data_IF_378812019379
#
_entry.id   IF_378812019379
#
_cell.length_a   1.000
_cell.length_b   1.000
_cell.length_c   1.000
_cell.angle_alpha   90.00
_cell.angle_beta   90.00
_cell.angle_gamma   90.00
#
_symmetry.space_group_name_H-M   'P 1'
#
loop_
_entity.id
_entity.type
_entity.pdbx_description
1 polymer ?
#
# COMPACT_ATOMS: atom_id res chain seq x y z
N UNK A 1 -18.64 2.78 -19.09
CA UNK A 1 -17.78 3.18 -18.30
C UNK A 1 -16.89 4.79 -18.08
N UNK A 2 -17.25 5.50 -17.01
CA UNK A 2 -17.04 6.74 -16.60
C UNK A 2 -15.64 7.16 -16.71
N UNK A 3 -15.62 7.96 -17.27
CA UNK A 3 -14.17 8.91 -17.32
C UNK A 3 -13.57 9.13 -16.24
N UNK A 4 -12.25 8.12 -16.41
CA UNK A 4 -11.34 8.35 -15.23
C UNK A 4 -10.41 10.02 -15.24
N UNK A 5 -10.28 10.31 -13.83
CA UNK A 5 -9.39 11.64 -13.68
C UNK A 5 -8.14 11.34 -13.87
N UNK A 6 -7.10 12.15 -13.81
CA UNK A 6 -5.18 12.29 -13.51
C UNK A 6 -5.27 11.23 -13.27
N UNK A 7 -5.40 11.09 -12.15
CA UNK A 7 -4.88 9.80 -10.32
C UNK A 7 -5.33 8.96 -11.69
N UNK A 8 -6.55 8.51 -11.54
CA UNK A 8 -6.75 7.00 -11.52
C UNK A 8 -6.46 6.25 -13.09
N UNK A 9 -6.34 7.33 -14.44
CA UNK A 9 -5.75 7.46 -15.23
C UNK A 9 -3.86 6.54 -15.13
N UNK A 10 -3.01 7.26 -14.41
CA UNK A 10 -1.70 7.00 -13.39
C UNK A 10 -2.32 5.90 -13.02
N UNK A 11 -3.24 5.24 -12.26
CA UNK A 11 -2.81 4.27 -11.79
C UNK A 11 -3.36 3.01 -12.72
N UNK A 12 -4.56 3.21 -13.97
CA UNK A 12 -4.77 2.27 -14.86
C UNK A 12 -3.85 1.87 -15.71
N UNK A 13 -3.03 3.31 -16.14
CA UNK A 13 -1.89 3.19 -17.09
C UNK A 13 -0.99 2.02 -16.31
N UNK A 14 -0.17 2.48 -15.36
CA UNK A 14 0.59 1.57 -14.22
C UNK A 14 0.75 0.11 -14.48
N UNK A 15 -0.97 0.17 -14.26
CA UNK A 15 -1.57 -1.50 -13.98
C UNK A 15 -1.20 -2.17 -15.59
N UNK A 16 -1.71 -1.70 -16.38
CA UNK A 16 -1.72 -1.86 -17.73
C UNK A 16 -0.31 -1.90 -18.30
N UNK A 17 0.79 -1.46 -18.07
CA UNK A 17 2.67 -1.49 -18.14
C UNK A 17 2.60 -2.81 -17.44
N UNK A 18 2.30 -3.31 -16.46
CA UNK A 18 2.56 -4.67 -15.88
C UNK A 18 1.87 -5.97 -16.10
N UNK A 19 0.22 -5.63 -17.05
CA UNK A 19 -0.70 -6.39 -17.96
C UNK A 19 0.41 -6.99 -19.32
N UNK A 20 0.76 -5.51 -19.50
CA UNK A 20 1.31 -5.23 -21.50
C UNK A 20 2.71 -5.92 -21.29
N UNK A 21 3.94 -6.13 -20.14
CA UNK A 21 4.77 -6.59 -20.18
C UNK A 21 4.67 -7.93 -20.47
N UNK A 22 5.79 -8.34 -21.65
CA UNK A 22 6.36 -9.83 -21.90
C UNK A 22 7.34 -10.28 -21.16
N UNK A 23 8.21 -9.57 -20.02
CA UNK A 23 8.90 -9.85 -19.27
C UNK A 23 8.38 -10.26 -17.08
N UNK A 24 6.90 -9.79 -17.51
CA UNK A 24 6.08 -10.22 -16.14
C UNK A 24 5.00 -11.25 -16.50
N UNK A 25 4.80 -12.38 -15.55
CA UNK A 25 4.47 -13.12 -15.88
C UNK A 25 2.64 -12.85 -14.86
N UNK A 26 1.76 -12.35 -15.18
CA UNK A 26 0.67 -11.82 -14.30
C UNK A 26 -0.55 -13.22 -13.71
N UNK A 27 -0.52 -13.59 -12.51
CA UNK A 27 -0.51 -14.42 -11.72
C UNK A 27 -2.87 -14.19 -11.22
N UNK A 28 -2.78 -13.18 -11.19
CA UNK A 28 -3.93 -12.62 -10.94
C UNK A 28 -4.11 -10.69 -11.37
N UNK A 29 -5.35 -10.58 -11.77
CA UNK A 29 -5.74 -9.63 -12.07
C UNK A 29 -7.09 -9.51 -11.72
N UNK A 30 -7.36 -7.78 -11.07
CA UNK A 30 -8.74 -7.46 -11.46
C UNK A 30 -9.02 -6.04 -11.58
N UNK A 31 -9.73 -5.27 -12.09
CA UNK A 31 -10.35 -4.28 -12.44
C UNK A 31 -11.74 -3.92 -12.27
N UNK A 32 -11.96 -3.44 -11.53
CA UNK A 32 -13.43 -3.15 -11.40
C UNK A 32 -13.88 -1.65 -12.24
N UNK A 33 -15.42 -1.50 -12.01
CA UNK A 33 -15.51 -0.27 -12.97
C UNK A 33 -15.52 0.78 -11.46
N UNK A 34 -15.35 2.17 -12.30
CA UNK A 34 -15.35 3.72 -11.57
C UNK A 34 -16.61 3.53 -10.81
N UNK A 35 -16.38 4.20 -9.40
CA UNK A 35 -17.34 4.64 -8.13
C UNK A 35 -17.99 6.01 -8.96
N UNK A 36 -18.64 7.06 -8.16
CA UNK A 36 -19.07 8.43 -8.61
C UNK A 36 -17.81 9.16 -8.20
N UNK A 37 -18.20 10.21 -9.09
CA UNK A 37 -17.22 11.31 -8.37
C UNK A 37 -17.71 11.90 -6.90
N UNK A 38 -17.17 11.97 -6.02
CA UNK A 38 -17.02 12.39 -5.00
C UNK A 38 -16.52 14.28 -4.65
N UNK A 39 -17.47 15.14 -4.65
CA UNK A 39 -17.10 16.69 -4.41
C UNK A 39 -16.72 17.01 -3.48
N UNK A 40 -16.34 16.00 -2.41
CA UNK A 40 -16.60 16.42 -0.91
C UNK A 40 -16.97 14.87 0.06
N UNK A 41 -15.89 14.79 0.99
CA UNK A 41 -16.18 14.20 2.29
C UNK A 41 -17.71 13.66 2.22
N UNK A 42 -18.22 12.14 1.74
CA UNK A 42 -19.03 11.49 1.98
C UNK A 42 -20.04 12.02 3.46
N UNK A 43 -21.34 12.52 3.35
CA UNK A 43 -22.35 12.97 4.68
C UNK A 43 -22.45 11.67 5.84
N UNK A 44 -22.08 10.34 5.52
CA UNK A 44 -22.21 9.53 6.46
C UNK A 44 -21.13 9.37 7.36
N UNK A 45 -19.77 9.89 7.47
CA UNK A 45 -19.32 10.49 8.48
C UNK A 45 -19.77 11.28 9.59
N UNK A 46 -20.04 12.14 8.98
CA UNK A 46 -20.70 13.28 10.37
C UNK A 46 -21.94 12.47 10.91
N UNK A 47 -21.99 11.44 10.82
CA UNK A 47 -23.69 10.70 11.43
C UNK A 47 -23.35 9.32 12.03
N UNK A 48 -21.75 9.08 12.36
CA UNK A 48 -21.27 8.10 12.69
C UNK A 48 -20.42 8.57 14.03
N UNK A 49 -20.64 8.06 15.59
CA UNK A 49 -19.93 8.63 16.50
C UNK A 49 -18.76 8.66 16.71
N UNK A 50 -18.25 7.38 16.21
CA UNK A 50 -16.42 6.97 15.79
C UNK A 50 -15.62 8.03 15.19
N UNK A 51 -16.39 8.33 14.33
CA UNK A 51 -15.68 9.45 13.35
C UNK A 51 -15.79 11.28 13.58
N UNK A 52 -16.71 11.75 14.61
CA UNK A 52 -17.15 13.01 15.19
C UNK A 52 -15.58 13.48 15.47
N UNK A 53 -14.51 13.34 15.60
CA UNK A 53 -13.17 13.85 15.95
C UNK A 53 -12.18 13.28 14.74
N UNK A 54 -12.45 12.36 14.03
CA UNK A 54 -11.29 11.89 12.70
C UNK A 54 -11.60 13.39 11.62
N UNK A 55 -10.38 13.79 11.62
CA UNK A 55 -10.27 15.12 10.34
C UNK A 55 -10.10 14.39 9.11
N UNK A 56 -11.36 14.01 8.29
CA UNK A 56 -10.92 14.13 7.12
C UNK A 56 -10.75 15.08 5.89
N UNK A 57 -9.63 15.49 5.89
CA UNK A 57 -8.97 16.53 4.77
C UNK A 57 -9.37 16.62 3.29
N UNK A 58 -9.68 17.40 2.92
CA UNK A 58 -9.60 18.03 1.66
C UNK A 58 -9.31 17.32 1.00
N UNK A 59 -7.54 16.78 1.29
CA UNK A 59 -6.66 16.01 0.44
C UNK A 59 -7.33 14.62 -0.28
N UNK A 60 -7.69 13.78 1.01
CA UNK A 60 -8.14 12.86 0.79
C UNK A 60 -9.53 12.70 0.02
N UNK A 61 -10.58 13.45 -0.05
CA UNK A 61 -11.34 12.97 -1.42
C UNK A 61 -10.81 13.59 -2.73
N UNK A 62 -9.89 14.29 -2.87
CA UNK A 62 -9.39 14.49 -3.98
C UNK A 62 -8.01 13.52 -4.54
N UNK A 63 -7.40 13.01 -3.59
CA UNK A 63 -6.33 12.11 -3.99
C UNK A 63 -7.11 10.33 -4.02
N UNK A 64 -8.79 10.28 -3.70
CA UNK A 64 -8.96 8.84 -3.74
C UNK A 64 -9.59 8.72 -4.84
N UNK A 65 -8.30 7.68 -5.92
CA UNK A 65 -9.03 6.76 -6.82
C UNK A 65 -10.54 6.49 -6.18
N UNK A 66 -11.55 6.31 -7.66
CA UNK A 66 -13.02 5.80 -7.83
C UNK A 66 -12.99 4.19 -7.67
N UNK A 67 -11.78 3.88 -7.75
CA UNK A 67 -11.80 1.74 -8.10
C UNK A 67 -13.16 1.40 -6.99
N UNK A 68 -14.02 0.71 -7.76
CA UNK A 68 -14.29 -0.36 -6.76
C UNK A 68 -13.47 -1.20 -6.15
N UNK A 69 -12.21 -1.26 -7.12
CA UNK A 69 -11.13 -3.08 -7.23
C UNK A 69 -10.09 -2.72 -8.15
N UNK A 70 -9.11 -2.27 -8.40
CA UNK A 70 -7.89 -2.62 -8.49
C UNK A 70 -6.71 -3.33 -7.86
N UNK A 71 -6.36 -4.37 -8.66
CA UNK A 71 -5.33 -5.41 -8.21
C UNK A 71 -4.47 -5.93 -8.87
N UNK A 72 -3.23 -6.65 -8.69
CA UNK A 72 -2.73 -6.95 -9.68
C UNK A 72 -1.43 -8.16 -8.79
N UNK A 73 -1.26 -9.46 -8.81
CA UNK A 73 -0.11 -10.36 -8.53
C UNK A 73 0.48 -10.70 -9.30
N UNK A 74 1.73 -10.75 -9.37
CA UNK A 74 2.66 -10.46 -10.48
C UNK A 74 3.96 -11.39 -10.05
N UNK A 75 4.43 -11.86 -11.43
CA UNK A 75 6.11 -11.99 -11.12
C UNK A 75 6.72 -12.02 -12.23
N UNK A 76 8.26 -11.34 -11.98
CA UNK A 76 9.25 -11.55 -13.72
C UNK A 76 9.47 -13.36 -14.10
N UNK A 77 9.22 -12.91 -15.51
CA UNK A 77 9.69 -13.96 -16.18
C UNK A 77 11.39 -13.95 -16.26
N UNK A 78 11.60 -15.69 -16.66
CA UNK A 78 12.97 -16.12 -16.78
C UNK A 78 13.09 -15.04 -18.28
N UNK A 79 14.20 -14.04 -18.79
CA UNK A 79 15.57 -14.40 -17.78
C UNK A 79 15.51 -13.25 -16.99
N UNK A 80 15.24 -12.58 -16.00
CA UNK A 80 15.19 -11.75 -15.16
C UNK A 80 15.37 -12.39 -14.12
N UNK A 81 15.88 -11.97 -13.04
CA UNK A 81 15.64 -12.16 -11.22
C UNK A 81 14.26 -12.49 -10.80
N UNK A 82 13.96 -13.64 -10.17
CA UNK A 82 12.77 -14.22 -9.51
C UNK A 82 12.04 -13.31 -8.54
N UNK A 83 11.39 -12.67 -8.40
CA UNK A 83 11.08 -11.26 -7.84
C UNK A 83 9.39 -11.15 -8.24
N UNK A 84 8.56 -10.57 -6.94
CA UNK A 84 7.10 -10.17 -7.51
C UNK A 84 6.58 -9.19 -7.04
N UNK A 85 5.43 -8.79 -6.94
CA UNK A 85 4.92 -7.62 -5.92
C UNK A 85 2.90 -7.72 -6.04
N UNK A 86 2.58 -7.65 -5.06
CA UNK A 86 1.10 -7.94 -5.32
C UNK A 86 0.62 -6.36 -4.68
N UNK A 87 -0.49 -5.99 -5.03
CA UNK A 87 -1.87 -5.23 -4.73
C UNK A 87 -3.43 -4.88 -4.66
N UNK A 88 -3.86 -4.79 -4.08
CA UNK A 88 -5.15 -4.26 -4.35
C UNK A 88 -5.37 -3.31 -3.45
N UNK A 89 -6.34 -2.29 -4.55
CA UNK A 89 -6.77 -0.70 -4.10
C UNK A 89 -8.21 -0.49 -3.90
N UNK A 90 -8.67 0.08 -3.37
CA UNK A 90 -10.13 0.30 -3.45
C UNK A 90 -10.41 1.65 -3.30
N UNK A 91 -11.77 2.08 -3.49
CA UNK A 91 -12.08 3.58 -2.92
C UNK A 91 -11.47 3.49 -0.94
N UNK A 92 -11.04 4.88 -0.92
CA UNK A 92 -10.51 4.85 0.35
C UNK A 92 -11.75 4.88 1.56
N UNK A 93 -12.78 5.83 0.83
CA UNK A 93 -14.25 5.84 2.02
C UNK A 93 -15.14 4.32 2.11
N UNK A 94 -14.81 3.50 0.86
CA UNK A 94 -15.28 2.37 1.13
C UNK A 94 -14.21 1.66 2.54
N UNK A 95 -13.00 1.67 2.21
CA UNK A 95 -12.10 1.28 2.84
C UNK A 95 -12.80 1.31 4.55
N UNK A 96 -12.86 3.44 5.01
CA UNK A 96 -13.13 3.58 5.89
C UNK A 96 -14.03 3.03 6.16
N UNK A 97 -15.36 2.69 6.08
CA UNK A 97 -16.50 1.93 6.35
C UNK A 97 -16.38 0.55 6.73
N UNK A 98 -15.28 -0.01 6.43
CA UNK A 98 -15.03 -1.59 6.96
C UNK A 98 -14.99 -1.40 8.12
N UNK A 99 -15.33 -2.60 8.58
CA UNK A 99 -14.09 -3.08 10.37
C UNK A 99 -13.24 -2.95 10.20
N UNK A 100 -12.54 -2.69 11.45
CA UNK A 100 -11.37 -2.92 11.47
C UNK A 100 -10.59 -4.02 11.82
N UNK A 101 -9.07 -4.62 11.34
CA UNK A 101 -8.73 -5.87 11.14
C UNK A 101 -8.75 -6.57 11.54
N UNK A 102 -9.19 -7.97 12.20
CA UNK A 102 -9.33 -9.07 13.45
C UNK A 102 -7.37 -9.24 13.18
N UNK A 103 -6.63 -8.54 14.14
CA UNK A 103 -4.88 -8.44 14.53
C UNK A 103 -4.89 -8.89 16.16
N UNK A 104 -5.50 -8.43 16.52
CA UNK A 104 -5.52 -8.39 18.01
C UNK A 104 -5.70 -10.26 18.59
N UNK A 105 -4.84 -10.87 19.39
CA UNK A 105 -5.18 -11.89 19.70
C UNK A 105 -5.19 -11.39 21.61
N UNK A 106 -5.74 -12.59 22.22
CA UNK A 106 -6.17 -13.05 23.62
C UNK A 106 -5.24 -12.13 24.62
N UNK A 107 -3.93 -12.17 24.22
CA UNK A 107 -2.40 -11.79 25.13
C UNK A 107 -1.99 -10.73 24.19
N UNK A 108 -2.83 -9.88 23.26
CA UNK A 108 -1.86 -8.44 22.75
C UNK A 108 -2.25 -7.54 23.69
N UNK A 109 -1.42 -6.21 24.11
CA UNK A 109 -1.33 -5.37 24.77
C UNK A 109 -2.22 -4.70 24.63
N UNK A 110 -3.06 -4.07 25.45
CA UNK A 110 -4.04 -3.03 25.37
C UNK A 110 -3.62 -2.12 24.47
N UNK A 111 -2.66 -1.12 24.42
CA UNK A 111 -2.34 -0.24 23.28
C UNK A 111 -2.31 -1.05 22.19
N UNK A 112 -2.25 -2.35 21.92
CA UNK A 112 -2.33 -2.78 20.45
C UNK A 112 -3.21 -2.59 19.97
N UNK A 113 -4.49 -3.56 20.58
CA UNK A 113 -5.77 -3.84 20.22
C UNK A 113 -6.02 -2.25 20.21
N UNK A 114 -6.37 -1.17 20.79
CA UNK A 114 -6.43 0.55 20.59
C UNK A 114 -6.08 0.52 19.64
N UNK A 115 -4.77 0.32 18.93
CA UNK A 115 -4.05 0.84 17.55
C UNK A 115 -5.16 -0.05 16.61
N UNK A 116 -5.30 -1.30 16.13
CA UNK A 116 -5.52 -2.23 15.54
C UNK A 116 -7.28 -1.17 15.32
N UNK A 117 -8.01 -1.12 16.03
CA UNK A 117 -9.21 -0.90 16.23
C UNK A 117 -9.38 0.51 15.66
N UNK A 118 -8.75 1.51 15.61
CA UNK A 118 -8.17 2.70 14.45
C UNK A 118 -7.63 2.57 13.37
N UNK A 119 -7.39 0.98 12.84
CA UNK A 119 -7.08 0.25 11.38
C UNK A 119 -7.90 0.69 10.27
N UNK A 120 -7.97 0.92 9.32
CA UNK A 120 -9.00 0.71 8.41
C UNK A 120 -7.98 0.31 7.07
N UNK A 121 -8.04 -0.94 6.36
CA UNK A 121 -6.83 -1.42 5.01
C UNK A 121 -7.87 -0.58 4.03
N UNK A 122 -6.52 -0.05 3.32
CA UNK A 122 -6.31 0.49 2.31
C UNK A 122 -5.51 -0.17 1.37
N UNK A 123 -5.01 -1.53 1.63
CA UNK A 123 -4.28 -2.28 0.40
C UNK A 123 -4.23 -3.31 1.36
N UNK A 124 -3.83 -4.52 0.42
CA UNK A 124 -3.60 -6.26 1.04
C UNK A 124 -3.28 -6.53 -0.16
N UNK A 125 -2.78 -7.86 -0.08
CA UNK A 125 -1.83 -8.87 -0.69
C UNK A 125 -3.24 -10.17 -0.69
N UNK A 126 -4.12 -10.68 -1.04
CA UNK A 126 -4.82 -11.54 -0.80
C UNK A 126 -4.49 -13.31 -1.52
N UNK A 127 -3.69 -12.66 -3.16
CA UNK A 127 -3.72 -13.51 -3.59
C UNK A 127 -2.40 -14.73 -3.21
N UNK A 128 -0.97 -13.98 -2.58
CA UNK A 128 -0.08 -14.24 -2.56
C UNK A 128 0.23 -14.59 -1.16
N UNK A 129 -1.46 -14.50 -0.10
CA UNK A 129 -1.50 -14.65 1.20
C UNK A 129 0.01 -14.34 2.25
N UNK A 130 0.74 -13.58 1.96
CA UNK A 130 1.50 -12.92 2.90
C UNK A 130 1.48 -12.86 4.09
N UNK A 131 0.09 -12.06 4.69
CA UNK A 131 0.11 -11.71 5.61
C UNK A 131 0.55 -10.15 5.83
N UNK A 132 0.20 -9.59 4.81
CA UNK A 132 0.87 -8.30 4.37
C UNK A 132 -0.41 -7.28 4.43
N UNK A 133 -0.31 -6.21 4.91
CA UNK A 133 -1.26 -5.16 4.73
C UNK A 133 -0.88 -3.36 4.91
N UNK A 134 -1.52 -2.65 4.06
CA UNK A 134 -1.38 -1.19 4.70
C UNK A 134 -2.39 -0.93 5.11
N UNK A 135 -2.59 -0.11 6.29
CA UNK A 135 -4.01 0.33 6.67
C UNK A 135 -3.70 1.94 7.53
N UNK A 136 -4.90 2.85 6.68
CA UNK A 136 -5.01 4.20 7.25
C UNK A 136 -5.43 4.10 8.80
N UNK A 137 -4.91 4.87 9.78
CA UNK A 137 -5.41 5.22 10.85
C UNK A 137 -6.49 5.85 11.16
N UNK A 138 -7.88 5.43 11.61
CA UNK A 138 -8.53 6.40 11.65
C UNK A 138 -8.71 7.28 13.30
N UNK A 139 -7.23 7.95 13.34
CA UNK A 139 -7.22 8.70 14.56
C UNK A 139 -7.75 10.07 14.98
N UNK A 140 -8.06 10.27 15.82
CA UNK A 140 -9.11 11.39 16.40
C UNK A 140 -8.03 12.42 16.28
N UNK A 141 -8.47 13.67 15.88
CA UNK A 141 -7.57 15.11 15.99
C UNK A 141 -6.33 15.22 15.48
N UNK A 142 -5.44 14.54 13.94
CA UNK A 142 -4.51 14.39 13.38
C UNK A 142 -4.98 14.09 12.12
N UNK A 143 -4.32 15.53 11.29
CA UNK A 143 -4.33 15.22 9.87
C UNK A 143 -2.86 16.17 9.17
N UNK A 144 -2.27 15.34 8.30
CA UNK A 144 -2.76 14.12 8.01
C UNK A 144 -2.80 13.10 8.64
N UNK A 145 -3.79 11.65 8.30
CA UNK A 145 -3.44 10.69 9.26
C UNK A 145 -2.51 9.21 8.53
N UNK A 146 -2.04 8.46 9.26
CA UNK A 146 -1.10 7.59 9.47
C UNK A 146 -1.40 6.55 8.52
N UNK A 147 -0.35 6.77 7.71
CA UNK A 147 -0.55 5.21 6.98
C UNK A 147 0.41 4.42 7.44
N UNK A 148 0.18 2.81 7.95
CA UNK A 148 0.74 1.64 8.76
C UNK A 148 0.95 0.34 7.82
N UNK A 149 1.93 -0.02 8.01
CA UNK A 149 2.17 -1.32 6.99
C UNK A 149 1.99 -2.47 8.18
N UNK A 150 1.42 -3.41 8.23
CA UNK A 150 1.48 -4.61 8.77
C UNK A 150 2.45 -5.44 8.36
N UNK A 151 3.23 -6.50 8.39
CA UNK A 151 4.04 -7.34 8.37
C UNK A 151 4.37 -8.47 9.36
N UNK A 152 3.08 -9.87 9.15
CA UNK A 152 2.92 -10.59 10.21
C UNK A 152 4.30 -11.60 10.75
N UNK A 153 5.42 -11.43 9.82
CA UNK A 153 7.01 -11.42 9.64
C UNK A 153 8.13 -10.65 10.64
N UNK A 154 7.19 -9.52 10.61
CA UNK A 154 8.35 -7.97 11.08
C UNK A 154 8.79 -8.01 12.43
N UNK A 155 8.09 -8.64 13.17
CA UNK A 155 7.96 -9.36 14.78
C UNK A 155 9.73 -10.42 15.24
N UNK A 156 9.94 -11.31 13.51
CA UNK A 156 11.14 -11.97 13.90
C UNK A 156 12.32 -11.50 13.66
N UNK A 157 12.04 -10.25 12.89
CA UNK A 157 13.37 -9.67 12.29
C UNK A 157 14.27 -9.29 13.80
N UNK A 158 15.64 -9.16 13.88
CA UNK A 158 16.31 -8.70 15.01
C UNK A 158 15.69 -7.17 15.21
N UNK A 159 15.86 -6.45 16.62
CA UNK A 159 15.61 -5.47 16.86
C UNK A 159 13.92 -4.70 16.70
N UNK A 160 13.26 -5.75 16.12
CA UNK A 160 11.45 -5.17 16.29
C UNK A 160 10.67 -6.57 16.46
N UNK A 161 9.97 -5.71 17.74
CA UNK A 161 9.07 -6.57 18.92
C UNK A 161 7.75 -6.55 18.35
N UNK A 162 7.30 -5.85 17.16
CA UNK A 162 5.81 -5.54 17.01
C UNK A 162 5.86 -6.33 15.06
N UNK A 163 4.73 -6.37 14.55
CA UNK A 163 4.23 -6.97 13.44
C UNK A 163 3.78 -5.32 12.66
N UNK A 164 4.04 -4.14 13.04
CA UNK A 164 3.93 -3.33 12.26
C UNK A 164 4.41 -1.96 12.38
N UNK A 165 4.93 -1.20 11.52
CA UNK A 165 5.58 -0.12 11.48
C UNK A 165 4.80 0.98 10.73
N UNK A 166 4.59 2.14 11.48
CA UNK A 166 4.38 3.62 10.56
C UNK A 166 5.18 3.53 9.17
N UNK A 167 4.46 4.27 8.46
CA UNK A 167 5.01 4.71 6.94
C UNK A 167 5.63 6.25 7.35
N UNK A 168 6.35 6.67 6.22
CA UNK A 168 6.57 8.07 6.60
C UNK A 168 6.15 8.95 5.17
N UNK A 169 4.46 8.78 5.03
CA UNK A 169 3.55 9.28 3.90
C UNK A 169 2.60 9.43 4.08
N UNK A 170 1.77 9.80 3.38
CA UNK A 170 0.31 10.55 3.80
C UNK A 170 -0.15 9.34 2.92
N UNK A 171 -1.22 9.36 2.48
CA UNK A 171 -2.56 8.68 1.68
C UNK A 171 -1.86 9.13 -0.03
N UNK A 172 -1.94 10.03 -0.26
CA UNK A 172 -1.34 10.59 -1.87
C UNK A 172 -0.94 10.17 -2.06
N UNK A 173 1.07 10.21 -1.30
CA UNK A 173 2.38 9.83 -1.53
C UNK A 173 2.02 8.28 -1.66
N UNK A 174 1.07 7.75 -0.70
CA UNK A 174 1.14 6.53 -0.65
C UNK A 174 0.68 5.62 -2.11
N UNK A 175 -0.26 6.56 -2.86
CA UNK A 175 -0.52 5.89 -4.05
C UNK A 175 0.31 6.15 -5.13
N UNK A 176 1.07 7.40 -5.21
CA UNK A 176 2.54 7.62 -5.55
C UNK A 176 3.04 6.88 -5.68
N UNK A 177 3.94 6.23 -5.12
CA UNK A 177 4.60 4.98 -4.50
C UNK A 177 4.18 4.09 -5.28
N UNK A 178 2.98 3.36 -4.90
CA UNK A 178 2.72 2.56 -5.49
C UNK A 178 2.51 2.15 -7.18
N UNK A 179 2.26 3.25 -7.91
CA UNK A 179 2.09 3.75 -8.90
C UNK A 179 3.66 2.98 -9.23
N UNK A 180 5.25 3.60 -8.87
CA UNK A 180 6.57 3.30 -8.97
C UNK A 180 6.76 1.70 -8.80
N UNK A 181 6.32 1.46 -7.40
CA UNK A 181 7.36 0.03 -7.27
C UNK A 181 5.92 -0.97 -7.62
N UNK A 182 4.95 -0.63 -8.40
CA UNK A 182 4.17 -1.70 -9.02
C UNK A 182 3.61 -2.61 -7.78
N UNK A 183 3.81 -2.56 -6.39
CA UNK A 183 3.27 -3.65 -5.53
C UNK A 183 4.83 -4.75 -5.37
N UNK A 184 5.50 -4.22 -5.43
CA UNK A 184 7.03 -4.79 -4.99
C UNK A 184 7.12 -5.33 -3.83
N UNK A 185 7.39 -6.76 -3.50
CA UNK A 185 7.06 -6.97 -2.56
C UNK A 185 8.04 -6.51 -1.17
N UNK A 186 7.80 -5.72 -0.23
CA UNK A 186 8.50 -4.67 0.86
C UNK A 186 8.71 -3.39 0.32
N UNK A 187 8.40 -3.19 -0.42
CA UNK A 187 8.36 -1.96 -0.83
C UNK A 187 8.35 -0.89 0.13
N UNK A 188 7.21 -1.18 1.03
CA UNK A 188 6.73 -0.64 2.48
C UNK A 188 7.96 0.28 3.29
N UNK A 189 8.78 -0.65 3.16
CA UNK A 189 9.93 -0.34 4.06
C UNK A 189 11.29 0.93 3.72
N UNK A 190 10.88 0.84 1.99
CA UNK A 190 11.19 2.45 1.73
C UNK A 190 11.00 3.29 2.53
N UNK A 191 9.78 3.42 3.06
CA UNK A 191 8.83 4.44 3.71
C UNK A 191 9.11 4.31 5.25
N UNK A 192 9.77 3.70 5.56
CA UNK A 192 9.39 3.55 7.09
C UNK A 192 10.95 3.61 8.07
N UNK A 193 10.68 4.06 9.00
CA UNK A 193 12.41 3.83 9.90
C UNK A 193 12.67 2.35 10.41
N UNK A 194 12.08 1.44 9.62
CA UNK A 194 13.25 -0.23 9.75
C UNK A 194 14.38 -0.05 8.52
N UNK A 195 15.52 -0.67 9.84
CA UNK A 195 16.42 -0.86 9.16
C UNK A 195 16.83 -2.09 8.70
N UNK A 196 16.83 -2.29 6.75
CA UNK A 196 16.88 -3.16 6.48
C UNK A 196 18.45 -3.96 6.25
N UNK A 197 19.03 -3.58 7.30
CA UNK A 197 20.20 -4.44 7.58
C UNK A 197 20.44 -5.55 8.28
N UNK A 198 19.16 -5.11 8.92
CA UNK A 198 18.78 -6.56 10.04
C UNK A 198 19.04 -7.87 9.02
N UNK A 199 19.36 -9.18 9.72
CA UNK A 199 19.22 -10.82 9.55
C UNK A 199 17.46 -10.36 9.40
N UNK A 200 16.92 -11.28 8.21
CA UNK A 200 15.57 -11.36 7.98
C UNK A 200 15.13 -10.90 6.99
N UNK A 201 15.36 -9.44 6.62
CA UNK A 201 15.22 -8.78 5.35
C UNK A 201 16.00 -10.02 3.88
N UNK A 202 16.54 -10.43 3.46
CA UNK A 202 17.53 -10.74 2.91
C UNK A 202 16.69 -10.68 1.65
N UNK A 203 15.74 -11.43 1.55
CA UNK A 203 14.33 -11.83 0.25
C UNK A 203 13.34 -10.38 0.00
N UNK A 204 13.51 -9.46 1.48
CA UNK A 204 12.50 -8.23 0.98
C UNK A 204 14.09 -7.43 0.15
N UNK A 205 15.21 -6.97 0.80
CA UNK A 205 16.16 -6.16 0.22
C UNK A 205 16.57 -6.91 -1.43
N UNK A 206 16.80 -7.98 -1.59
CA UNK A 206 17.31 -8.78 -2.99
C UNK A 206 15.98 -8.43 -4.02
N UNK A 207 14.54 -8.29 -3.60
CA UNK A 207 13.34 -8.08 -4.42
C UNK A 207 13.18 -6.51 -4.31
N UNK A 208 13.88 -5.53 -4.21
CA UNK A 208 14.03 -4.27 -3.60
C UNK A 208 15.19 -3.75 -4.45
N UNK A 209 16.42 -4.44 -4.18
CA UNK A 209 17.92 -4.16 -5.48
C UNK A 209 17.01 -4.79 -6.93
N UNK A 210 16.28 -5.92 -6.94
CA UNK A 210 15.81 -6.57 -8.65
C UNK A 210 15.02 -5.18 -8.69
N UNK A 211 14.04 -4.88 -8.05
CA UNK A 211 13.22 -3.52 -8.90
C UNK A 211 14.01 -2.85 -9.48
N UNK A 212 14.61 -2.09 -8.27
CA UNK A 212 15.64 -0.84 -9.14
C UNK A 212 16.16 -1.15 -9.80
N UNK A 213 17.31 -2.71 -10.38
CA UNK A 213 17.88 -2.71 -11.42
C UNK A 213 16.81 -3.15 -12.88
N UNK A 214 15.93 -3.58 -11.95
CA UNK A 214 15.10 -4.59 -13.86
C UNK A 214 13.89 -3.46 -13.95
N UNK A 215 13.38 -2.13 -13.32
CA UNK A 215 12.18 -1.89 -13.46
C UNK A 215 12.43 -0.29 -14.60
N UNK A 216 13.59 0.07 -15.04
CA UNK A 216 14.19 1.06 -15.51
C UNK A 216 13.92 0.46 -17.04
N UNK A 217 14.34 -1.05 -17.23
CA UNK A 217 13.77 -1.35 -18.56
C UNK A 217 12.61 -2.22 -18.81
N UNK A 218 11.80 -2.84 -18.17
CA UNK A 218 10.46 -3.30 -17.81
C UNK A 218 9.60 -1.99 -18.16
N UNK A 219 9.68 -1.03 -17.80
CA UNK A 219 8.44 -0.01 -17.05
C UNK A 219 9.41 1.37 -17.62
N UNK A 220 10.02 1.28 -18.86
CA UNK A 220 10.29 2.62 -19.08
C UNK A 220 9.39 4.30 -19.28
N UNK A 221 9.86 4.99 -18.71
CA UNK A 221 9.17 5.97 -18.36
C UNK A 221 8.89 6.60 -16.85
N UNK A 222 9.38 5.92 -16.05
CA UNK A 222 9.23 6.54 -14.74
C UNK A 222 10.90 7.10 -13.90
N UNK A 223 10.69 7.87 -13.25
CA UNK A 223 11.94 8.23 -12.26
C UNK A 223 12.35 7.58 -11.52
N UNK A 224 13.33 6.02 -11.23
CA UNK A 224 13.30 5.35 -9.70
C UNK A 224 14.41 5.85 -9.13
N UNK A 225 15.04 6.67 -9.12
CA UNK A 225 16.26 7.19 -8.71
C UNK A 225 15.71 7.55 -6.90
N UNK A 226 14.62 8.13 -6.56
CA UNK A 226 14.45 8.14 -4.96
C UNK A 226 13.95 7.01 -4.30
N UNK A 227 13.77 5.96 -5.55
CA UNK A 227 13.92 4.58 -4.43
C UNK A 227 14.90 3.80 -4.06
N UNK A 228 16.13 3.82 -5.36
CA UNK A 228 17.65 3.89 -5.28
C UNK A 228 18.03 4.46 -3.92
N UNK A 229 17.96 5.67 -3.67
CA UNK A 229 18.16 6.40 -3.02
C UNK A 229 17.59 5.93 -1.08
N UNK A 230 16.31 5.71 -1.37
CA UNK A 230 16.01 5.20 -0.01
C UNK A 230 16.10 4.13 0.40
N UNK A 231 16.68 2.99 -0.68
CA UNK A 231 16.83 1.64 -0.09
C UNK A 231 18.52 2.07 0.23
N UNK A 232 19.52 2.63 -0.54
CA UNK A 232 21.04 2.69 0.43
C UNK A 232 20.90 3.37 1.58
N UNK A 233 19.73 4.71 1.87
CA UNK A 233 18.88 5.16 3.47
C UNK A 233 19.41 3.98 4.45
N UNK A 234 18.64 3.00 4.09
CA UNK A 234 18.14 1.78 4.71
C UNK A 234 18.90 0.37 5.15
N UNK A 235 20.07 0.29 3.64
CA UNK A 235 20.88 -0.45 3.72
C UNK A 235 22.22 0.46 4.90
#
# INVERSE_FOLDING_TARGET
MREPTQLESAHIDSFNEILNSESIDVEHEDFRELGEVLDATPGVFSLLPEWQDVILGPELYRATPRFNGLGCHWNTSEPLPSFGGEFWITDLYVSLLQDPPDLAWDGSPEEERRLFEEFRVIDSTPSAATGQMTAIRAQPNVDPLEIWYFDMNLNTVEGWDRQYVRMNLTYPEYLEALLLTKGTFGWQYLYSDVSLRSDGFEGVVFALESMIEVFPDVFPGHDYTSLADRLQERQ
#
